data_IF_224861464194
#
_entry.id   IF_224861464194
#
_cell.length_a   1.000
_cell.length_b   1.000
_cell.length_c   1.000
_cell.angle_alpha   90.00
_cell.angle_beta   90.00
_cell.angle_gamma   90.00
#
_symmetry.space_group_name_H-M   'P 1'
#
loop_
_entity.id
_entity.type
_entity.pdbx_description
1 polymer ?
#
# COMPACT_ATOMS: atom_id res chain seq x y z
N UNK A 1 13.74 19.59 5.89
CA UNK A 1 14.28 18.51 7.15
C UNK A 1 14.96 19.36 7.66
N UNK A 2 14.84 18.46 9.12
CA UNK A 2 15.26 19.25 10.48
C UNK A 2 16.67 19.08 10.40
N UNK A 3 16.95 17.98 10.21
CA UNK A 3 18.09 16.75 10.62
C UNK A 3 18.31 15.76 9.73
N UNK A 4 19.74 15.77 9.30
CA UNK A 4 20.32 14.71 8.43
C UNK A 4 21.09 13.46 9.01
N UNK A 5 20.70 12.78 8.59
CA UNK A 5 21.65 10.75 8.69
C UNK A 5 21.01 9.55 8.28
N UNK A 6 22.03 8.69 7.92
CA UNK A 6 21.52 7.38 7.51
C UNK A 6 21.95 6.27 8.47
N UNK A 7 21.05 5.28 9.10
CA UNK A 7 21.89 4.16 9.95
C UNK A 7 20.71 3.25 9.90
N UNK A 8 21.38 1.59 9.73
CA UNK A 8 20.25 0.68 9.83
C UNK A 8 20.93 -0.19 11.35
N UNK A 9 19.66 -0.78 11.88
CA UNK A 9 19.44 -1.97 12.60
C UNK A 9 18.84 -2.69 12.11
N UNK A 10 19.50 -4.15 12.47
CA UNK A 10 19.10 -5.38 12.43
C UNK A 10 18.84 -5.98 14.00
N UNK A 11 17.50 -5.93 14.03
CA UNK A 11 16.66 -6.53 15.25
C UNK A 11 16.59 -8.11 14.74
N UNK A 12 16.68 -8.81 16.14
CA UNK A 12 16.23 -10.24 16.52
C UNK A 12 14.16 -9.92 16.61
N UNK A 13 13.71 -10.51 15.97
CA UNK A 13 12.51 -10.43 16.58
C UNK A 13 11.90 -10.72 17.90
N UNK A 14 11.92 -11.98 17.84
CA UNK A 14 12.04 -12.90 19.33
C UNK A 14 12.57 -12.32 20.73
N UNK A 15 13.74 -11.53 20.95
CA UNK A 15 14.24 -11.26 21.61
C UNK A 15 14.26 -9.70 21.63
N UNK A 16 13.76 -8.93 20.45
CA UNK A 16 13.81 -7.76 20.65
C UNK A 16 15.24 -7.11 20.58
N UNK A 17 16.16 -6.96 20.37
CA UNK A 17 17.59 -7.01 21.01
C UNK A 17 18.77 -6.06 19.33
N UNK A 18 18.79 -5.71 19.25
CA UNK A 18 20.15 -5.57 18.15
C UNK A 18 20.88 -6.55 17.51
N UNK A 19 21.05 -7.12 17.04
CA UNK A 19 22.13 -7.80 16.45
C UNK A 19 22.58 -7.41 15.29
N UNK A 20 24.07 -8.28 15.17
CA UNK A 20 25.49 -8.13 14.04
C UNK A 20 24.86 -8.60 12.95
N UNK A 21 24.45 -9.58 12.87
CA UNK A 21 24.06 -10.53 11.81
C UNK A 21 22.42 -11.16 11.46
N UNK A 22 22.51 -10.62 10.27
CA UNK A 22 21.15 -11.01 9.74
C UNK A 22 20.77 -12.63 9.29
N UNK A 23 19.20 -13.06 9.72
CA UNK A 23 19.21 -14.26 9.67
C UNK A 23 17.36 -14.16 9.37
N UNK A 24 16.62 -15.49 9.50
CA UNK A 24 15.15 -15.68 8.97
C UNK A 24 14.61 -14.66 10.09
N UNK A 25 15.24 -15.07 11.38
CA UNK A 25 14.01 -14.06 12.45
C UNK A 25 14.28 -12.72 12.53
N UNK A 26 15.08 -12.04 12.16
CA UNK A 26 15.93 -10.76 12.16
C UNK A 26 14.69 -10.00 11.35
N UNK A 27 14.67 -8.45 11.78
CA UNK A 27 14.45 -7.64 10.85
C UNK A 27 15.04 -6.24 10.62
N UNK A 28 15.63 -6.03 9.30
CA UNK A 28 16.47 -4.51 9.23
C UNK A 28 15.49 -3.34 9.04
N UNK A 29 16.24 -2.51 9.92
CA UNK A 29 15.05 -0.83 9.87
C UNK A 29 16.06 0.02 9.70
N UNK A 30 16.16 0.48 8.23
CA UNK A 30 16.78 1.72 8.00
C UNK A 30 16.26 3.06 7.90
N UNK A 31 16.72 3.52 8.74
CA UNK A 31 16.19 4.72 8.98
C UNK A 31 16.99 6.46 9.00
N UNK A 32 16.77 7.18 8.59
CA UNK A 32 16.88 8.01 8.09
C UNK A 32 16.43 9.64 7.71
N UNK A 33 17.58 10.98 8.33
CA UNK A 33 16.65 11.92 8.96
C UNK A 33 15.44 12.17 9.95
N UNK A 34 15.43 13.27 10.31
CA UNK A 34 14.18 14.06 10.96
C UNK A 34 13.63 15.00 10.34
N UNK A 35 12.27 14.83 10.13
CA UNK A 35 11.76 15.62 9.37
C UNK A 35 10.57 16.63 10.51
N UNK A 36 10.35 17.78 9.64
CA UNK A 36 9.17 18.49 10.48
C UNK A 36 7.66 18.16 9.85
N UNK A 37 6.86 18.00 10.95
CA UNK A 37 5.39 17.00 10.61
C UNK A 37 4.37 18.37 11.18
N UNK A 38 3.22 18.32 10.68
CA UNK A 38 2.37 19.28 11.39
C UNK A 38 1.87 19.78 12.91
N UNK A 39 2.32 18.61 13.27
CA UNK A 39 2.14 18.29 14.57
C UNK A 39 3.55 17.59 15.97
N UNK A 40 4.57 18.22 14.72
CA UNK A 40 6.18 17.62 15.76
C UNK A 40 7.02 17.12 14.62
N UNK A 41 7.78 16.39 15.22
CA UNK A 41 8.98 15.78 14.29
C UNK A 41 8.45 14.24 13.67
N UNK A 42 8.70 13.81 12.56
CA UNK A 42 8.73 12.12 11.91
C UNK A 42 10.26 11.91 11.33
N UNK A 43 10.46 11.00 11.56
CA UNK A 43 11.88 9.81 11.39
C UNK A 43 11.05 9.18 10.06
N UNK A 44 12.07 9.31 9.08
CA UNK A 44 12.38 7.88 7.84
C UNK A 44 12.39 6.20 8.44
N UNK A 45 11.57 5.40 8.39
CA UNK A 45 12.00 4.03 8.61
C UNK A 45 11.88 3.31 7.39
N UNK A 46 12.32 2.78 6.72
CA UNK A 46 12.44 2.01 5.60
C UNK A 46 11.69 2.96 4.18
N UNK A 47 10.92 3.01 3.83
CA UNK A 47 10.02 3.47 3.09
C UNK A 47 8.74 4.13 3.82
N UNK A 48 8.90 4.60 5.02
CA UNK A 48 7.86 5.20 5.83
C UNK A 48 8.00 6.30 6.51
N UNK A 49 7.07 7.23 7.41
CA UNK A 49 7.64 8.45 8.02
C UNK A 49 6.57 7.61 9.09
N UNK A 50 7.89 8.17 10.29
CA UNK A 50 7.09 7.62 12.03
C UNK A 50 7.32 9.20 12.97
N UNK A 51 6.05 9.45 13.99
CA UNK A 51 6.44 10.59 14.50
C UNK A 51 6.78 9.91 15.21
N UNK A 52 7.48 11.05 15.96
CA UNK A 52 8.76 10.95 17.10
C UNK A 52 8.16 11.74 18.14
N UNK A 53 8.47 11.03 19.21
CA UNK A 53 7.76 12.39 20.96
C UNK A 53 8.95 11.94 21.30
N UNK A 54 9.13 13.05 22.44
CA UNK A 54 10.20 12.92 23.77
C UNK A 54 9.50 11.77 24.54
N UNK A 55 10.62 11.37 25.14
CA UNK A 55 10.25 10.00 26.06
C UNK A 55 9.79 10.95 27.29
N UNK A 56 9.88 11.87 27.62
CA UNK A 56 9.06 12.56 28.69
C UNK A 56 7.52 12.72 28.22
N UNK A 57 7.15 12.42 27.22
CA UNK A 57 5.41 12.73 27.01
C UNK A 57 5.04 11.38 26.24
N UNK A 58 5.67 10.11 26.53
CA UNK A 58 5.10 9.22 26.25
C UNK A 58 4.31 8.23 27.49
N UNK A 59 3.68 8.63 27.43
CA UNK A 59 2.35 7.79 28.43
C UNK A 59 2.22 6.56 27.87
N UNK A 60 1.63 5.40 28.96
CA UNK A 60 1.73 4.13 29.06
C UNK A 60 1.06 3.09 28.13
N UNK A 61 -0.08 3.88 27.46
CA UNK A 61 -1.05 3.89 26.39
C UNK A 61 -1.13 4.07 25.21
N UNK A 62 0.69 5.16 24.65
CA UNK A 62 0.46 5.14 23.93
C UNK A 62 0.89 4.18 22.75
N UNK A 63 0.23 3.96 21.52
CA UNK A 63 1.04 3.05 20.80
C UNK A 63 2.49 3.23 20.42
N UNK A 64 3.65 2.46 20.51
CA UNK A 64 5.07 2.12 20.14
C UNK A 64 4.88 1.96 18.65
N UNK A 65 6.35 2.10 18.26
CA UNK A 65 5.91 1.39 17.07
C UNK A 65 6.57 -0.03 16.89
N UNK A 66 6.04 -0.81 16.39
CA UNK A 66 5.98 -2.41 16.74
C UNK A 66 7.21 -2.94 15.57
N UNK A 67 7.76 -3.86 15.90
CA UNK A 67 8.66 -4.85 14.79
C UNK A 67 7.66 -5.56 13.94
N UNK A 68 6.17 -5.87 14.13
CA UNK A 68 5.43 -6.63 13.67
C UNK A 68 4.90 -5.69 12.06
N UNK A 69 5.23 -4.66 12.07
CA UNK A 69 5.19 -3.62 11.14
C UNK A 69 6.11 -3.77 9.88
N UNK A 70 7.36 -4.20 9.95
CA UNK A 70 8.30 -4.68 9.71
C UNK A 70 8.59 -6.14 8.89
N UNK A 71 7.59 -7.24 9.41
CA UNK A 71 8.18 -8.69 9.14
C UNK A 71 8.08 -8.65 7.52
N UNK A 72 8.89 -9.23 7.37
CA UNK A 72 9.08 -9.65 5.37
C UNK A 72 7.96 -10.27 4.72
N UNK A 73 7.34 -10.16 5.53
CA UNK A 73 5.66 -10.37 4.73
C UNK A 73 5.20 -8.63 5.01
N UNK A 74 5.39 -8.20 4.34
CA UNK A 74 4.69 -7.34 3.89
C UNK A 74 2.97 -7.15 3.98
N UNK A 75 2.37 -7.44 5.44
CA UNK A 75 1.12 -7.87 5.25
C UNK A 75 0.33 -6.82 6.15
N UNK A 76 0.81 -5.88 6.81
CA UNK A 76 0.67 -4.78 7.84
C UNK A 76 -0.24 -3.64 6.78
N UNK A 77 0.46 -3.31 5.63
CA UNK A 77 -0.42 -2.27 5.11
C UNK A 77 -0.34 -2.38 3.38
N UNK A 78 -0.04 -3.25 2.78
CA UNK A 78 0.15 -3.53 1.58
C UNK A 78 -0.98 -3.19 0.71
N UNK A 79 -1.43 -2.09 0.00
CA UNK A 79 -1.81 -1.69 -0.59
C UNK A 79 -1.74 -2.63 -2.08
N UNK A 80 -2.80 -3.68 -2.25
CA UNK A 80 -2.67 -4.79 -3.59
C UNK A 80 -4.04 -4.96 -3.86
N UNK A 81 -3.83 -5.57 -4.96
CA UNK A 81 -5.04 -5.70 -6.16
C UNK A 81 -5.26 -7.09 -5.43
N UNK A 82 -6.62 -7.40 -5.40
CA UNK A 82 -7.35 -8.86 -5.06
C UNK A 82 -7.03 -9.91 -6.13
N UNK A 83 -5.87 -10.92 -5.94
CA UNK A 83 -5.30 -11.64 -7.38
C UNK A 83 -7.12 -12.56 -8.03
N UNK A 84 -8.15 -12.86 -7.22
CA UNK A 84 -9.20 -13.39 -7.99
C UNK A 84 -10.32 -12.09 -8.83
N UNK A 85 -10.12 -10.91 -8.05
CA UNK A 85 -10.78 -9.92 -9.03
C UNK A 85 -10.14 -8.45 -9.28
N UNK A 86 -9.72 -7.81 -10.10
CA UNK A 86 -8.72 -6.59 -10.78
C UNK A 86 -9.36 -5.31 -10.37
N UNK A 87 -10.94 -5.52 -10.25
CA UNK A 87 -11.27 -4.23 -9.70
C UNK A 87 -11.61 -4.31 -8.06
N UNK A 88 -11.08 -5.10 -7.16
CA UNK A 88 -10.81 -4.80 -5.72
C UNK A 88 -9.47 -4.54 -5.24
N UNK A 89 -9.55 -3.49 -4.58
CA UNK A 89 -8.23 -3.40 -3.86
C UNK A 89 -8.39 -4.03 -2.30
N UNK A 90 -6.90 -4.70 -1.60
CA UNK A 90 -6.76 -4.81 -0.08
C UNK A 90 -6.08 -3.77 0.15
N UNK A 91 -6.71 -3.48 1.35
CA UNK A 91 -5.67 -2.50 2.57
C UNK A 91 -6.48 -2.86 3.70
N UNK A 92 -5.78 -2.85 5.07
CA UNK A 92 -5.67 -2.91 6.13
C UNK A 92 -6.80 -4.28 6.36
N UNK A 93 -6.29 -5.56 6.01
CA UNK A 93 -7.09 -6.81 6.02
C UNK A 93 -9.15 -6.50 5.33
N UNK A 94 -9.58 -5.41 4.29
CA UNK A 94 -10.50 -5.26 4.51
C UNK A 94 -10.73 -5.04 2.73
N UNK A 95 -11.45 -5.18 1.71
CA UNK A 95 -11.53 -5.03 0.39
C UNK A 95 -12.47 -4.24 -0.07
N UNK A 96 -11.85 -3.43 -0.71
CA UNK A 96 -12.32 -2.32 -1.33
C UNK A 96 -12.96 -2.53 -2.79
N UNK A 97 -14.19 -2.66 -3.32
CA UNK A 97 -14.29 -2.56 -4.89
C UNK A 97 -14.50 -1.31 -5.10
N UNK A 98 -13.60 -1.13 -6.64
CA UNK A 98 -13.73 0.07 -6.92
C UNK A 98 -14.82 -0.12 -8.16
N UNK A 99 -15.45 1.25 -8.19
CA UNK A 99 -16.73 2.12 -8.59
C UNK A 99 -15.99 2.67 -10.21
N UNK A 100 -17.09 2.70 -10.97
CA UNK A 100 -17.07 3.57 -12.30
C UNK A 100 -17.37 4.84 -11.12
N UNK A 101 -17.17 4.98 -9.92
CA UNK A 101 -17.27 6.82 -9.81
C UNK A 101 -16.13 7.71 -9.68
N UNK A 102 -16.08 8.84 -10.54
CA UNK A 102 -15.26 9.56 -10.91
C UNK A 102 -15.21 10.49 -9.50
N UNK A 103 -13.97 10.66 -8.12
CA UNK A 103 -13.77 11.57 -7.54
C UNK A 103 -12.93 12.46 -7.51
N UNK A 104 -13.15 13.92 -7.20
CA UNK A 104 -11.99 14.70 -7.63
C UNK A 104 -10.86 15.00 -7.22
N UNK A 105 -9.78 15.66 -7.00
CA UNK A 105 -8.92 15.90 -6.37
C UNK A 105 -8.78 16.42 -5.05
N UNK A 106 -9.90 17.74 -5.14
CA UNK A 106 -9.98 18.13 -3.68
C UNK A 106 -10.73 17.43 -2.64
N UNK A 107 -11.22 16.30 -2.92
CA UNK A 107 -12.16 15.18 -2.06
C UNK A 107 -11.31 14.57 -1.09
N UNK A 108 -9.82 14.27 -1.82
CA UNK A 108 -8.89 13.53 -1.62
C UNK A 108 -8.68 13.87 0.24
N UNK A 109 -8.08 13.16 0.67
CA UNK A 109 -7.88 13.32 2.41
C UNK A 109 -6.20 12.94 2.54
N UNK A 110 -6.42 11.48 3.14
CA UNK A 110 -4.86 11.05 3.60
C UNK A 110 -4.31 10.03 2.19
N UNK A 111 -3.27 10.42 2.03
CA UNK A 111 -2.34 9.44 1.16
C UNK A 111 -2.13 8.24 1.92
N UNK A 112 -2.46 6.79 1.10
CA UNK A 112 -2.68 5.76 1.55
C UNK A 112 -1.23 4.86 1.36
N UNK A 113 -1.42 5.28 -0.46
CA UNK A 113 0.35 4.80 -0.45
C UNK A 113 0.05 4.75 -2.20
N UNK A 114 1.05 3.93 -2.49
CA UNK A 114 1.05 3.74 -4.56
C UNK A 114 1.07 2.06 -4.89
N UNK A 115 -0.18 1.36 -6.08
CA UNK A 115 -0.01 0.20 -6.06
C UNK A 115 1.35 -0.11 -7.09
N UNK A 116 1.04 1.28 -8.00
CA UNK A 116 1.99 0.88 -9.13
C UNK A 116 2.09 -0.75 -10.16
N UNK A 117 0.72 -1.02 -10.82
CA UNK A 117 0.87 -2.23 -11.20
C UNK A 117 -0.10 -1.68 -12.60
N UNK A 118 0.06 -2.76 -13.36
CA UNK A 118 -0.95 -2.46 -14.34
C UNK A 118 -1.23 -3.86 -14.78
N UNK A 119 -2.84 -4.07 -14.98
CA UNK A 119 -3.56 -5.36 -15.22
C UNK A 119 -4.60 -5.71 -16.37
N UNK A 120 -4.47 -5.88 -17.58
CA UNK A 120 -5.27 -6.43 -18.42
C UNK A 120 -6.55 -7.69 -17.83
N UNK A 121 -7.90 -7.68 -17.87
CA UNK A 121 -8.33 -9.09 -16.99
C UNK A 121 -9.67 -8.29 -18.29
N UNK A 122 -10.80 -9.47 -17.34
CA UNK A 122 -12.21 -9.80 -18.35
C UNK A 122 -12.92 -9.04 -17.52
N UNK A 123 -13.77 -7.88 -18.73
CA UNK A 123 -14.79 -7.15 -17.45
C UNK A 123 -15.58 -7.61 -16.79
N UNK A 124 -15.79 -8.61 -17.23
CA UNK A 124 -17.50 -9.46 -16.81
C UNK A 124 -17.26 -10.21 -15.30
N UNK A 125 -15.80 -10.66 -15.51
CA UNK A 125 -15.40 -11.54 -14.21
C UNK A 125 -14.63 -11.19 -13.46
N UNK A 126 -13.83 -10.01 -13.77
CA UNK A 126 -12.16 -9.16 -12.92
C UNK A 126 -11.48 -10.54 -13.22
N UNK A 127 -11.32 -11.28 -13.71
CA UNK A 127 -9.96 -12.05 -13.40
C UNK A 127 -9.03 -11.65 -14.41
N UNK A 128 -7.86 -11.72 -14.36
CA UNK A 128 -6.45 -11.29 -14.80
C UNK A 128 -6.00 -12.25 -16.06
N UNK A 129 -5.54 -11.83 -17.26
CA UNK A 129 -5.41 -12.48 -18.39
C UNK A 129 -3.79 -12.15 -17.76
N UNK A 130 -3.25 -13.55 -18.17
CA UNK A 130 -2.02 -13.54 -17.99
C UNK A 130 -0.94 -12.88 -19.12
N UNK A 131 0.17 -12.95 -19.06
CA UNK A 131 0.56 -12.48 -20.45
C UNK A 131 1.12 -13.51 -20.96
N UNK A 132 1.03 -14.64 -20.79
CA UNK A 132 1.09 -16.23 -22.11
C UNK A 132 0.03 -15.72 -22.81
N UNK A 133 -1.17 -15.66 -21.65
CA UNK A 133 -2.82 -15.63 -22.82
C UNK A 133 -3.09 -14.69 -23.74
N UNK A 134 -2.22 -13.26 -22.97
CA UNK A 134 -1.95 -11.81 -23.80
C UNK A 134 -1.31 -11.94 -25.04
N UNK A 135 -0.54 -12.82 -25.05
CA UNK A 135 0.65 -13.21 -26.11
C UNK A 135 0.08 -14.06 -27.44
N UNK A 136 -1.05 -14.32 -27.16
CA UNK A 136 -1.06 -15.51 -28.33
C UNK A 136 -2.45 -14.75 -29.11
N UNK A 137 -2.44 -14.92 -30.51
CA UNK A 137 -3.23 -14.71 -31.49
C UNK A 137 -4.46 -15.47 -31.26
N UNK A 138 -6.02 -15.30 -30.78
CA UNK A 138 -7.01 -16.10 -31.09
C UNK A 138 -7.45 -16.20 -32.27
N UNK A 139 -7.16 -17.33 -33.35
CA UNK A 139 -7.37 -17.59 -34.79
C UNK A 139 -8.67 -17.63 -35.13
N UNK A 140 -9.10 -18.21 -34.00
CA UNK A 140 -10.80 -18.97 -34.33
C UNK A 140 -11.95 -17.80 -34.11
N UNK A 141 -11.57 -16.72 -33.18
CA UNK A 141 -12.75 -15.90 -32.29
C UNK A 141 -13.16 -16.38 -31.63
N UNK A 142 -12.95 -17.02 -30.55
CA UNK A 142 -13.30 -17.81 -29.30
C UNK A 142 -13.61 -16.70 -28.23
N UNK A 143 -12.73 -16.17 -28.20
CA UNK A 143 -13.03 -14.40 -27.49
C UNK A 143 -13.49 -13.67 -28.04
N UNK A 144 -13.90 -13.23 -29.19
CA UNK A 144 -14.84 -12.34 -29.64
C UNK A 144 -15.58 -11.66 -28.91
N UNK A 145 -16.60 -12.32 -27.61
CA UNK A 145 -17.08 -11.63 -27.10
C UNK A 145 -16.69 -11.09 -25.43
N UNK A 146 -15.34 -11.68 -25.50
CA UNK A 146 -14.92 -10.89 -24.19
C UNK A 146 -14.41 -9.59 -24.07
N UNK A 147 -15.10 -8.89 -23.20
CA UNK A 147 -14.53 -7.56 -22.93
C UNK A 147 -13.30 -7.75 -21.75
N UNK A 148 -12.06 -7.12 -22.29
CA UNK A 148 -11.49 -6.87 -21.88
C UNK A 148 -11.32 -5.48 -21.55
N UNK A 149 -10.43 -5.05 -20.08
CA UNK A 149 -10.04 -4.05 -19.82
C UNK A 149 -8.36 -4.40 -19.47
N UNK A 150 -7.77 -2.72 -19.16
CA UNK A 150 -6.53 -2.36 -18.92
C UNK A 150 -6.30 -1.23 -17.60
N UNK A 151 -6.57 -1.43 -16.61
CA UNK A 151 -6.36 -0.74 -15.69
C UNK A 151 -4.94 -0.15 -15.10
N UNK A 152 -4.07 0.76 -15.06
CA UNK A 152 -2.69 1.21 -14.54
C UNK A 152 -3.25 1.98 -13.16
N UNK A 153 -2.95 1.03 -12.10
CA UNK A 153 -3.34 1.46 -10.69
C UNK A 153 -2.21 2.36 -10.39
N UNK A 154 -2.85 3.63 -9.86
CA UNK A 154 -1.41 4.36 -9.16
C UNK A 154 -1.52 4.42 -7.80
N UNK A 155 -1.86 6.05 -7.22
CA UNK A 155 -2.08 6.10 -5.86
C UNK A 155 -3.36 6.33 -5.11
N UNK A 156 -3.52 5.61 -3.95
CA UNK A 156 -4.24 5.91 -3.41
C UNK A 156 -4.80 6.62 -2.07
N UNK A 157 -5.92 7.21 -1.58
CA UNK A 157 -6.42 8.01 -0.39
C UNK A 157 -7.49 7.76 0.00
N UNK A 158 -7.46 7.97 1.60
CA UNK A 158 -8.55 8.15 2.18
C UNK A 158 -9.94 9.36 1.87
N UNK A 159 -10.85 8.81 1.58
CA UNK A 159 -12.03 9.98 1.71
C UNK A 159 -13.07 10.34 2.95
N UNK A 160 -13.74 11.51 3.19
CA UNK A 160 -14.14 11.79 4.05
C UNK A 160 -15.39 10.63 4.41
N UNK A 161 -15.83 9.98 3.53
CA UNK A 161 -16.92 9.46 3.75
C UNK A 161 -16.33 7.80 4.21
N UNK A 162 -16.78 7.62 5.56
CA UNK A 162 -16.08 6.10 6.61
C UNK A 162 -16.11 4.80 5.00
N UNK A 163 -15.23 4.07 5.23
CA UNK A 163 -15.41 2.60 4.66
C UNK A 163 -15.02 3.09 3.11
N UNK A 164 -14.29 4.19 2.73
CA UNK A 164 -14.38 4.60 1.55
C UNK A 164 -13.10 4.81 1.05
N UNK A 165 -11.75 4.88 -0.20
CA UNK A 165 -10.95 5.27 -0.72
C UNK A 165 -11.03 5.61 -1.96
N UNK A 166 -9.97 6.58 -2.61
CA UNK A 166 -10.19 7.10 -3.93
C UNK A 166 -8.54 5.82 -4.04
N UNK A 167 -8.95 5.69 -5.46
CA UNK A 167 -7.71 4.60 -6.17
C UNK A 167 -7.61 5.47 -7.58
N UNK A 168 -6.19 5.77 -7.58
CA UNK A 168 -6.28 6.33 -9.24
C UNK A 168 -6.33 5.06 -10.26
N UNK A 169 -7.09 5.44 -11.32
CA UNK A 169 -6.85 4.31 -12.44
C UNK A 169 -7.08 4.99 -13.51
N UNK A 170 -5.87 4.76 -14.08
CA UNK A 170 -5.46 5.56 -15.91
C UNK A 170 -5.73 6.75 -15.74
N UNK A 171 -5.05 7.61 -14.55
CA UNK A 171 -5.01 8.54 -14.02
C UNK A 171 -6.28 9.86 -14.32
N UNK A 172 -7.37 9.26 -13.39
CA UNK A 172 -8.67 9.30 -13.15
C UNK A 172 -8.90 8.86 -11.34
N UNK A 173 -9.11 9.04 -10.23
CA UNK A 173 -9.79 8.49 -8.92
C UNK A 173 -11.20 8.48 -9.16
N UNK A 174 -10.95 7.27 -8.91
CA UNK A 174 -12.09 6.49 -8.97
C UNK A 174 -12.52 6.12 -7.33
N UNK A 175 -14.17 6.28 -6.79
CA UNK A 175 -14.18 5.80 -5.64
C UNK A 175 -14.21 3.76 -5.46
N UNK A 176 -13.91 3.24 -4.44
CA UNK A 176 -13.32 2.15 -4.02
C UNK A 176 -14.59 2.38 -2.66
N UNK A 177 -15.78 1.21 -2.11
CA UNK A 177 -16.09 1.11 -1.28
C UNK A 177 -15.52 -0.03 -0.99
N UNK A 178 -15.74 0.24 0.85
CA UNK A 178 -16.10 -1.44 1.73
C UNK A 178 -16.67 -2.56 1.26
N UNK A 179 -16.66 -4.14 0.49
CA UNK A 179 -17.38 -4.92 1.05
C UNK A 179 -18.33 -5.61 1.87
#
# INVERSE_FOLDING_TARGET
MKESFFKTLVIDRNSQKVVTKSNSDTVSLAYSGLYNFSDGLAISINDSYYKVSLSSDVQSNNEMLSLEEFNNNSAGRKLAIDPSDCRIVKFNNKKFRISSDIVSDDKLKEFLGVIADSKTFILNTGQEISKSELNKIDYSGSNSNEKREVWDYGEVYLLAEEGTIAVEINNEFRIARIE
#
